data_IF_203744383935
#
_entry.id   IF_203744383935
#
_cell.length_a   1.000
_cell.length_b   1.000
_cell.length_c   1.000
_cell.angle_alpha   90.00
_cell.angle_beta   90.00
_cell.angle_gamma   90.00
#
_symmetry.space_group_name_H-M   'P 1'
#
loop_
_entity.id
_entity.type
_entity.pdbx_description
1 polymer ?
#
# COMPACT_ATOMS: atom_id res chain seq x y z
N UNK A 1 -4.35 -15.92 9.30
CA UNK A 1 -5.47 -15.63 10.29
C UNK A 1 -6.54 -15.60 9.12
N UNK A 2 -7.29 -16.43 9.24
CA UNK A 2 -8.91 -16.68 7.90
C UNK A 2 -9.83 -15.71 8.78
N UNK A 3 -10.47 -15.14 7.93
CA UNK A 3 -11.75 -14.12 8.11
C UNK A 3 -12.89 -14.95 7.10
N UNK A 4 -13.76 -15.17 7.80
CA UNK A 4 -15.30 -15.78 7.09
C UNK A 4 -16.07 -14.47 7.01
N UNK A 5 -15.86 -14.12 5.79
CA UNK A 5 -16.55 -12.89 5.04
C UNK A 5 -17.78 -13.75 4.12
N UNK A 6 -17.76 -15.12 4.06
CA UNK A 6 -18.74 -15.80 3.22
C UNK A 6 -19.80 -16.20 4.36
N UNK A 7 -19.75 -16.70 5.27
CA UNK A 7 -20.69 -16.24 6.67
C UNK A 7 -21.09 -15.37 7.33
N UNK A 8 -20.90 -14.40 6.81
CA UNK A 8 -21.01 -12.80 7.65
C UNK A 8 -22.12 -12.54 7.00
N UNK A 9 -23.47 -12.46 8.69
CA UNK A 9 -24.72 -12.41 8.45
C UNK A 9 -25.00 -10.93 7.85
N UNK A 10 -24.48 -10.02 7.66
CA UNK A 10 -24.42 -9.09 7.38
C UNK A 10 -23.26 -8.20 5.61
N UNK A 11 -23.13 -9.75 5.22
CA UNK A 11 -22.32 -9.33 3.80
C UNK A 11 -22.89 -8.51 2.86
N UNK A 12 -22.47 -7.63 2.53
CA UNK A 12 -23.00 -6.43 1.68
C UNK A 12 -23.26 -5.31 2.29
N UNK A 13 -24.74 -5.47 3.09
CA UNK A 13 -24.75 -4.51 3.54
C UNK A 13 -24.32 -3.33 4.71
N UNK A 14 -23.37 -4.17 5.29
CA UNK A 14 -22.33 -3.81 6.10
C UNK A 14 -20.40 -3.88 5.82
N UNK A 15 -20.76 -4.20 4.62
CA UNK A 15 -19.35 -4.28 4.10
C UNK A 15 -18.86 -2.63 3.68
N UNK A 16 -19.22 -1.59 3.52
CA UNK A 16 -18.92 -0.38 3.10
C UNK A 16 -18.00 0.22 4.61
N UNK A 17 -18.55 -0.31 5.37
CA UNK A 17 -18.00 -0.12 7.22
C UNK A 17 -17.23 -1.13 7.82
N UNK A 18 -17.22 -2.30 7.43
CA UNK A 18 -16.10 -3.16 7.78
C UNK A 18 -14.70 -2.80 7.74
N UNK A 19 -14.65 -3.21 9.01
CA UNK A 19 -12.86 -3.21 9.26
C UNK A 19 -11.71 -3.40 8.14
N UNK A 20 -12.74 -5.12 8.18
CA UNK A 20 -12.01 -5.74 6.96
C UNK A 20 -12.12 -5.32 5.64
N UNK A 21 -12.86 -4.85 4.92
CA UNK A 21 -12.59 -4.41 3.69
C UNK A 21 -11.67 -2.76 3.61
N UNK A 22 -11.60 -1.91 5.05
CA UNK A 22 -11.19 -0.97 5.10
C UNK A 22 -9.15 -1.70 5.25
N UNK A 23 -9.07 -2.63 5.59
CA UNK A 23 -7.83 -3.91 5.62
C UNK A 23 -7.34 -4.22 4.18
N UNK A 24 -8.24 -4.34 3.49
CA UNK A 24 -8.20 -5.14 2.16
C UNK A 24 -8.76 -4.39 0.87
N UNK A 25 -8.96 -2.26 1.57
CA UNK A 25 -8.78 -1.52 0.23
C UNK A 25 -6.91 -0.80 -0.13
N UNK A 26 -6.86 -1.69 -1.39
CA UNK A 26 -5.66 -1.02 -2.37
C UNK A 26 -5.42 0.61 -2.52
N UNK A 27 -6.47 1.15 -2.09
CA UNK A 27 -6.65 2.40 -2.41
C UNK A 27 -5.88 3.05 -1.15
N UNK A 28 -5.23 2.26 -0.15
CA UNK A 28 -4.67 2.77 1.48
C UNK A 28 -3.43 3.47 0.88
N UNK A 29 -2.73 4.64 1.21
CA UNK A 29 -1.31 5.12 0.91
C UNK A 29 -0.23 4.18 1.25
N UNK A 30 -0.69 3.10 1.94
CA UNK A 30 0.36 2.00 1.75
C UNK A 30 0.37 0.78 1.09
N UNK A 31 -0.51 1.17 -0.12
CA UNK A 31 -0.40 0.18 -1.44
C UNK A 31 0.40 0.27 -2.36
N UNK A 32 1.04 -0.68 -2.41
CA UNK A 32 2.36 -0.52 -3.33
C UNK A 32 3.71 -0.77 -2.61
N UNK A 33 3.49 -0.33 -1.23
CA UNK A 33 4.97 -0.32 -0.38
C UNK A 33 5.51 -1.91 0.16
N UNK A 34 6.73 -2.27 -0.37
CA UNK A 34 7.03 -2.96 0.01
C UNK A 34 7.96 -3.54 1.34
N UNK A 35 7.99 -4.50 2.27
CA UNK A 35 7.79 -5.08 3.61
C UNK A 35 9.13 -4.09 4.14
N UNK A 36 9.94 -3.53 3.66
CA UNK A 36 10.80 -2.66 3.93
C UNK A 36 10.51 -1.15 4.06
N UNK A 37 9.97 -0.80 2.74
CA UNK A 37 9.29 0.80 3.31
C UNK A 37 8.14 0.52 4.11
N UNK A 38 7.24 -0.46 4.28
CA UNK A 38 6.14 -0.84 5.37
C UNK A 38 6.36 -0.20 6.70
N UNK A 39 7.68 -0.91 6.61
CA UNK A 39 8.66 -1.28 8.13
C UNK A 39 9.19 0.46 8.61
N UNK A 40 9.53 0.81 7.78
CA UNK A 40 10.22 2.60 7.38
C UNK A 40 9.24 3.28 7.98
N UNK A 41 8.18 3.30 7.28
CA UNK A 41 7.03 3.94 7.41
C UNK A 41 6.74 3.79 9.37
N UNK A 42 5.95 2.85 9.64
CA UNK A 42 5.97 2.06 10.78
C UNK A 42 6.71 2.56 12.16
N UNK A 43 8.57 2.50 11.95
CA UNK A 43 9.57 3.40 12.58
C UNK A 43 8.94 4.82 13.02
N UNK A 44 9.26 5.11 11.81
CA UNK A 44 8.85 6.53 11.99
C UNK A 44 7.75 7.86 12.89
N UNK A 45 6.84 6.58 12.17
CA UNK A 45 5.63 6.73 12.96
C UNK A 45 5.61 7.06 14.48
N UNK A 46 5.93 5.47 14.67
CA UNK A 46 6.15 5.80 16.26
C UNK A 46 7.26 6.39 17.10
N UNK A 47 8.19 6.89 16.53
CA UNK A 47 8.88 7.90 16.77
C UNK A 47 8.28 9.37 16.78
N UNK A 48 7.05 9.39 16.22
CA UNK A 48 6.36 10.82 16.50
C UNK A 48 6.02 11.60 15.27
N UNK A 49 7.23 11.08 14.16
CA UNK A 49 7.20 11.87 12.79
C UNK A 49 5.72 11.47 11.77
N UNK A 50 5.17 12.35 11.25
CA UNK A 50 4.06 13.12 10.42
C UNK A 50 4.78 12.35 8.97
N UNK A 51 4.51 10.98 8.41
CA UNK A 51 4.85 10.33 7.20
C UNK A 51 4.03 10.49 5.88
N UNK A 52 4.60 11.22 5.02
CA UNK A 52 4.22 11.42 3.66
C UNK A 52 4.45 10.44 2.95
N UNK A 53 3.48 9.39 1.97
CA UNK A 53 4.10 8.65 0.90
C UNK A 53 3.53 9.38 -0.29
N UNK A 54 5.18 9.30 -1.20
CA UNK A 54 5.04 10.24 -2.31
C UNK A 54 5.35 8.97 -3.51
N UNK A 55 4.44 9.37 -4.63
CA UNK A 55 4.60 8.37 -5.48
C UNK A 55 5.48 8.18 -6.61
N UNK A 56 6.06 6.98 -6.70
CA UNK A 56 6.96 6.99 -7.31
C UNK A 56 7.76 7.72 -8.36
N UNK A 57 8.83 8.21 -8.62
CA UNK A 57 9.52 8.69 -9.68
C UNK A 57 8.96 7.78 -11.01
N UNK A 58 8.90 8.59 -11.88
CA UNK A 58 9.59 7.67 -13.18
C UNK A 58 10.52 7.63 -13.55
N UNK A 59 10.89 6.53 -13.66
CA UNK A 59 12.17 6.32 -14.21
C UNK A 59 12.51 6.97 -15.36
N UNK A 60 13.51 7.69 -15.71
CA UNK A 60 14.08 8.29 -16.94
C UNK A 60 15.24 6.95 -17.29
N UNK A 61 14.79 6.20 -17.94
CA UNK A 61 15.13 5.24 -18.82
C UNK A 61 16.60 5.74 -19.65
N UNK A 62 17.95 4.91 -19.11
CA UNK A 62 19.11 5.74 -20.12
C UNK A 62 18.61 5.42 -20.83
N UNK A 63 18.77 6.70 -21.78
CA UNK A 63 19.31 6.45 -23.06
C UNK A 63 20.52 5.61 -23.35
N UNK A 64 20.17 4.65 -24.53
CA UNK A 64 20.95 3.62 -24.63
C UNK A 64 22.03 4.90 -25.36
N UNK A 65 23.49 4.56 -25.44
CA UNK A 65 24.07 5.36 -25.98
C UNK A 65 24.56 3.97 -26.85
N UNK A 66 23.93 5.01 -28.43
CA UNK A 66 23.98 4.19 -29.44
C UNK A 66 25.79 4.26 -30.17
N UNK A 67 26.23 2.86 -29.83
CA UNK A 67 28.33 2.92 -30.12
C UNK A 67 27.91 2.88 -31.51
N UNK A 68 28.53 4.09 -31.91
CA UNK A 68 29.19 4.29 -33.48
C UNK A 68 30.30 3.59 -33.32
N UNK A 69 30.54 2.69 -34.61
CA UNK A 69 31.38 1.70 -35.34
C UNK A 69 32.08 2.40 -36.41
#
# INVERSE_FOLDING_TARGET
MLIDCAGCGIRGSGCSDCLVTALLDDSSPAAGLGGAEARAVEVFARAGFEVEVLAAPRSRRPARRRRVA
#
